data_IF_920122939973
#
_entry.id   IF_920122939973
#
_cell.length_a   1.000
_cell.length_b   1.000
_cell.length_c   1.000
_cell.angle_alpha   90.00
_cell.angle_beta   90.00
_cell.angle_gamma   90.00
#
_symmetry.space_group_name_H-M   'P 1'
#
loop_
_entity.id
_entity.type
_entity.pdbx_description
1 polymer ?
#
# COMPACT_ATOMS: atom_id res chain seq x y z
N UNK A 1 -65.22 60.79 -10.31
CA UNK A 1 -65.39 59.68 -9.40
C UNK A 1 -64.14 58.22 -10.23
N UNK A 2 -64.70 58.22 -11.92
CA UNK A 2 -63.92 57.42 -12.26
C UNK A 2 -62.39 57.00 -12.32
N UNK A 3 -61.77 58.69 -12.62
CA UNK A 3 -60.14 58.97 -12.21
C UNK A 3 -59.44 58.21 -11.31
N UNK A 4 -60.40 58.45 -10.08
CA UNK A 4 -59.37 57.81 -8.60
C UNK A 4 -59.77 56.41 -8.83
N UNK A 5 -60.58 55.59 -9.31
CA UNK A 5 -60.79 54.52 -9.58
C UNK A 5 -59.48 53.86 -10.60
N UNK A 6 -59.38 54.34 -11.41
CA UNK A 6 -58.32 54.20 -12.52
C UNK A 6 -57.34 54.69 -12.10
N UNK A 7 -56.73 55.45 -11.02
CA UNK A 7 -55.37 55.09 -10.77
C UNK A 7 -54.89 54.49 -9.29
N UNK A 8 -56.20 54.11 -8.49
CA UNK A 8 -56.17 52.85 -7.62
C UNK A 8 -55.73 51.54 -8.46
N UNK A 9 -56.37 51.61 -9.33
CA UNK A 9 -56.25 49.97 -10.05
C UNK A 9 -54.67 49.95 -10.95
N UNK A 10 -54.19 51.12 -11.48
CA UNK A 10 -53.13 51.25 -12.03
C UNK A 10 -51.90 50.80 -10.70
N UNK A 11 -52.31 51.62 -9.44
CA UNK A 11 -51.24 51.59 -8.08
C UNK A 11 -51.09 49.44 -8.04
N UNK A 12 -52.57 49.20 -7.81
CA UNK A 12 -52.86 47.86 -6.90
C UNK A 12 -51.77 46.43 -8.65
N UNK A 13 -52.22 47.09 -9.98
CA UNK A 13 -51.48 46.34 -11.04
C UNK A 13 -50.27 46.58 -11.24
N UNK A 14 -49.86 47.35 -10.74
CA UNK A 14 -47.89 47.92 -10.66
C UNK A 14 -47.67 47.17 -9.62
N UNK A 15 -47.81 47.05 -7.85
CA UNK A 15 -47.74 46.57 -7.18
C UNK A 15 -47.49 44.91 -6.94
N UNK A 16 -48.49 44.32 -7.93
CA UNK A 16 -48.97 43.43 -8.18
C UNK A 16 -47.60 42.72 -8.89
N UNK A 17 -47.51 43.07 -10.24
CA UNK A 17 -46.35 42.99 -11.29
C UNK A 17 -45.02 42.98 -10.76
N UNK A 18 -44.61 44.70 -9.84
CA UNK A 18 -43.38 44.21 -9.40
C UNK A 18 -43.55 42.74 -8.13
N UNK A 19 -44.34 42.52 -7.22
CA UNK A 19 -44.66 41.47 -6.76
C UNK A 19 -44.12 40.24 -7.10
N UNK A 20 -44.48 40.06 -8.70
CA UNK A 20 -44.50 38.69 -9.23
C UNK A 20 -42.92 38.56 -9.76
N UNK A 21 -42.44 39.96 -10.44
CA UNK A 21 -41.61 40.01 -10.92
C UNK A 21 -40.07 39.99 -9.73
N UNK A 22 -40.02 40.33 -8.66
CA UNK A 22 -39.46 40.38 -7.11
C UNK A 22 -39.19 38.64 -7.21
N UNK A 23 -40.52 38.29 -6.52
CA UNK A 23 -40.75 36.26 -6.60
C UNK A 23 -39.93 36.11 -7.21
N UNK A 24 -40.03 36.08 -8.93
CA UNK A 24 -39.67 35.50 -10.01
C UNK A 24 -38.29 35.21 -10.19
N UNK A 25 -37.50 36.77 -10.01
CA UNK A 25 -36.15 36.54 -9.89
C UNK A 25 -35.38 36.19 -8.27
N UNK A 26 -36.29 35.91 -6.76
CA UNK A 26 -36.17 35.18 -6.06
C UNK A 26 -35.71 33.89 -6.17
N UNK A 27 -36.99 33.02 -6.72
CA UNK A 27 -36.81 31.74 -7.16
C UNK A 27 -35.93 31.16 -8.58
N UNK A 28 -35.25 32.50 -9.30
CA UNK A 28 -34.55 32.25 -10.13
C UNK A 28 -33.22 31.64 -9.56
N UNK A 29 -32.85 32.68 -8.73
CA UNK A 29 -31.66 32.89 -7.65
C UNK A 29 -31.27 31.37 -7.01
N UNK A 30 -32.23 30.96 -5.88
CA UNK A 30 -32.07 29.77 -5.21
C UNK A 30 -32.00 28.72 -6.28
N UNK A 31 -32.87 27.99 -7.24
CA UNK A 31 -33.00 27.52 -8.06
C UNK A 31 -31.22 27.18 -8.77
N UNK A 32 -30.72 28.74 -9.14
CA UNK A 32 -28.90 28.57 -9.68
C UNK A 32 -28.32 28.18 -8.84
N UNK A 33 -28.78 28.47 -7.31
CA UNK A 33 -27.83 28.47 -6.48
C UNK A 33 -27.91 27.06 -5.63
N UNK A 34 -28.62 26.29 -5.69
CA UNK A 34 -29.11 24.77 -5.59
C UNK A 34 -28.43 23.84 -6.86
N UNK A 35 -28.29 24.18 -8.18
CA UNK A 35 -28.19 23.46 -8.60
C UNK A 35 -26.43 23.42 -9.06
N UNK A 36 -26.12 24.44 -8.07
CA UNK A 36 -24.36 24.85 -8.20
C UNK A 36 -24.15 24.13 -7.36
N UNK A 37 -24.25 24.09 -6.06
CA UNK A 37 -24.45 23.09 -4.68
C UNK A 37 -24.77 21.73 -4.75
N UNK A 38 -25.31 21.20 -6.18
CA UNK A 38 -25.68 19.69 -6.44
C UNK A 38 -24.30 19.43 -7.28
N UNK A 39 -23.94 20.41 -7.68
CA UNK A 39 -22.63 20.55 -8.77
C UNK A 39 -21.54 20.36 -8.41
N UNK A 40 -21.35 21.55 -7.56
CA UNK A 40 -20.03 20.75 -6.62
C UNK A 40 -19.74 20.09 -5.87
N UNK A 41 -21.02 19.54 -5.59
CA UNK A 41 -21.13 18.49 -4.74
C UNK A 41 -20.88 17.15 -5.33
N UNK A 42 -21.20 16.82 -6.65
CA UNK A 42 -20.72 16.00 -7.30
C UNK A 42 -19.20 16.11 -8.01
N UNK A 43 -19.03 16.71 -7.80
CA UNK A 43 -17.48 17.18 -8.16
C UNK A 43 -16.69 16.87 -7.10
N UNK A 44 -16.85 16.96 -5.53
CA UNK A 44 -16.31 16.26 -4.63
C UNK A 44 -16.33 15.27 -4.34
N UNK A 45 -17.43 14.90 -5.13
CA UNK A 45 -17.79 13.04 -4.95
C UNK A 45 -16.63 12.37 -5.86
N UNK A 46 -16.45 13.25 -7.15
CA UNK A 46 -15.66 12.57 -8.23
C UNK A 46 -14.32 12.52 -7.68
N UNK A 47 -13.86 13.86 -6.77
CA UNK A 47 -12.44 14.28 -6.50
C UNK A 47 -12.30 13.01 -5.90
N UNK A 48 -12.88 12.50 -4.48
CA UNK A 48 -12.50 11.96 -3.51
C UNK A 48 -12.64 10.32 -4.13
N UNK A 49 -13.44 10.17 -5.13
CA UNK A 49 -13.36 8.88 -5.39
C UNK A 49 -12.04 8.45 -6.66
N UNK A 50 -11.61 9.96 -7.32
CA UNK A 50 -10.15 10.10 -7.92
C UNK A 50 -9.10 9.56 -7.06
N UNK A 51 -9.12 10.23 -6.07
CA UNK A 51 -7.91 10.13 -5.38
C UNK A 51 -7.46 8.67 -4.82
N UNK A 52 -8.85 8.31 -4.20
CA UNK A 52 -9.18 6.14 -4.20
C UNK A 52 -8.98 5.92 -5.41
N UNK A 53 -9.39 6.26 -6.44
CA UNK A 53 -8.80 5.15 -7.98
C UNK A 53 -7.05 5.56 -8.19
N UNK A 54 -6.57 6.22 -7.97
CA UNK A 54 -5.18 6.96 -8.31
C UNK A 54 -4.87 6.50 -7.19
N UNK A 55 -5.04 5.59 -5.74
CA UNK A 55 -4.07 5.37 -4.58
C UNK A 55 -2.91 4.81 -4.62
N UNK A 56 -3.02 4.13 -5.88
CA UNK A 56 -1.86 2.60 -6.30
C UNK A 56 -0.55 3.81 -7.06
N UNK A 57 -0.45 4.40 -7.43
CA UNK A 57 0.30 5.65 -7.74
C UNK A 57 0.96 6.74 -6.78
N UNK A 58 0.26 6.98 -6.08
CA UNK A 58 0.69 8.08 -4.63
C UNK A 58 0.84 6.61 -3.18
N UNK A 59 0.80 5.88 -3.12
CA UNK A 59 0.63 4.34 -2.01
C UNK A 59 2.09 4.94 -1.23
N UNK A 60 2.89 4.94 -2.10
CA UNK A 60 4.81 5.24 -1.63
C UNK A 60 4.38 6.71 -0.50
N UNK A 61 4.11 7.76 -0.84
CA UNK A 61 3.83 9.10 -0.19
C UNK A 61 2.45 8.66 1.20
N UNK A 62 1.59 8.37 0.56
CA UNK A 62 0.65 7.92 1.74
C UNK A 62 0.44 6.99 2.78
N UNK A 63 1.59 6.02 2.35
CA UNK A 63 2.23 4.81 3.17
C UNK A 63 3.23 5.22 4.17
N UNK A 64 3.84 6.67 3.81
CA UNK A 64 5.08 6.78 4.44
C UNK A 64 4.67 7.92 5.30
N UNK A 65 3.57 8.08 5.81
CA UNK A 65 2.17 9.16 6.55
C UNK A 65 2.59 8.63 7.90
N UNK A 66 2.62 9.47 8.55
CA UNK A 66 2.58 9.04 10.26
C UNK A 66 1.22 8.97 10.76
N UNK A 67 0.45 8.59 11.64
CA UNK A 67 -0.65 8.62 12.32
C UNK A 67 -1.01 10.13 13.09
N UNK A 68 -2.21 10.38 12.54
CA UNK A 68 -2.37 11.74 12.88
C UNK A 68 -2.51 11.69 14.58
N UNK A 69 -2.27 13.17 15.23
CA UNK A 69 -1.48 13.82 15.08
C UNK A 69 0.42 13.34 15.10
N UNK A 70 0.92 13.58 14.03
CA UNK A 70 2.20 13.72 13.28
C UNK A 70 2.78 15.39 14.35
N UNK A 71 3.98 14.78 14.80
CA UNK A 71 4.99 16.21 15.10
C UNK A 71 6.26 16.33 14.26
N UNK A 72 6.22 17.76 14.19
CA UNK A 72 7.53 17.94 12.82
C UNK A 72 8.50 17.51 13.10
N UNK A 73 9.31 16.74 12.45
CA UNK A 73 9.41 16.98 10.95
C UNK A 73 8.02 15.79 10.28
N UNK A 74 7.68 14.76 11.27
CA UNK A 74 6.75 13.80 10.60
C UNK A 74 5.77 14.55 10.27
N UNK A 75 4.88 13.89 9.20
CA UNK A 75 3.63 14.77 8.30
C UNK A 75 2.82 13.82 8.57
N UNK A 76 1.62 13.99 8.90
CA UNK A 76 0.36 12.83 8.85
C UNK A 76 -0.76 12.99 7.99
N UNK A 77 -0.15 14.64 7.03
CA UNK A 77 -0.91 14.85 5.91
C UNK A 77 -0.43 14.84 4.72
N UNK A 78 -1.52 15.07 3.40
CA UNK A 78 -1.03 15.11 1.76
C UNK A 78 -1.90 16.37 1.35
N UNK A 79 -1.51 17.51 1.05
CA UNK A 79 -2.46 18.64 0.01
C UNK A 79 -2.37 17.70 -0.95
N UNK A 80 -3.96 17.84 -1.29
CA UNK A 80 -4.33 17.77 -3.22
C UNK A 80 -4.85 19.27 -3.36
N UNK A 81 -3.59 18.95 -4.58
CA UNK A 81 -4.01 20.44 -5.46
C UNK A 81 -4.86 20.94 -5.95
N UNK A 82 -5.39 21.72 -6.15
CA UNK A 82 -6.20 21.96 -6.90
C UNK A 82 -6.40 21.29 -8.47
N UNK A 83 -7.44 20.45 -8.44
CA UNK A 83 -7.15 19.42 -9.88
C UNK A 83 -8.53 19.72 -10.86
N UNK A 84 -8.65 19.60 -12.43
CA UNK A 84 -9.98 19.72 -12.84
C UNK A 84 -10.52 18.22 -12.46
N UNK A 85 -11.57 17.96 -12.93
CA UNK A 85 -12.99 16.84 -12.78
C UNK A 85 -12.39 16.26 -13.94
N UNK A 86 -12.45 14.87 -13.93
CA UNK A 86 -12.12 14.05 -15.67
C UNK A 86 -13.69 14.31 -16.00
N UNK A 87 -14.53 14.48 -15.33
CA UNK A 87 -15.95 14.98 -16.35
C UNK A 87 -15.90 16.50 -17.12
N UNK A 88 -14.95 17.41 -16.79
CA UNK A 88 -14.65 18.53 -16.89
C UNK A 88 -15.59 19.54 -16.48
N UNK A 89 -16.78 19.01 -15.10
CA UNK A 89 -17.85 19.75 -15.05
C UNK A 89 -17.12 20.92 -13.20
N UNK A 90 -16.10 20.75 -12.65
CA UNK A 90 -15.32 21.71 -12.30
C UNK A 90 -14.08 21.18 -11.68
N UNK A 91 -13.62 21.36 -10.45
CA UNK A 91 -12.26 21.28 -9.86
C UNK A 91 -12.79 21.16 -8.28
N UNK A 92 -11.88 20.07 -7.85
CA UNK A 92 -11.45 19.40 -6.78
C UNK A 92 -10.41 20.00 -5.90
N UNK A 93 -10.10 19.96 -4.35
CA UNK A 93 -8.96 20.15 -3.70
C UNK A 93 -9.01 19.70 -2.29
N UNK A 94 -7.83 19.74 -1.30
CA UNK A 94 -7.92 18.77 -0.20
C UNK A 94 -6.93 18.61 0.48
N UNK A 95 -7.21 17.41 1.48
CA UNK A 95 -6.28 17.24 2.68
C UNK A 95 -6.52 15.59 2.60
N UNK A 96 -5.27 14.72 2.49
CA UNK A 96 -5.60 13.67 2.81
C UNK A 96 -5.08 13.66 4.24
N UNK A 97 -5.87 12.94 4.99
CA UNK A 97 -5.02 12.07 6.58
C UNK A 97 -4.50 10.85 6.57
N UNK A 98 -3.62 10.36 7.45
CA UNK A 98 -3.32 9.57 8.16
C UNK A 98 -3.55 9.13 9.78
N UNK A 99 -5.05 8.33 9.90
CA UNK A 99 -5.70 8.14 11.21
C UNK A 99 -4.77 7.73 12.13
N UNK A 100 -4.51 6.52 11.12
CA UNK A 100 -3.75 5.32 11.66
C UNK A 100 -3.61 4.36 10.62
N UNK A 101 -2.47 2.87 11.09
CA UNK A 101 -1.64 2.49 9.78
C UNK A 101 -3.00 2.19 8.67
N UNK A 102 -3.91 1.58 8.75
CA UNK A 102 -4.94 1.75 7.91
C UNK A 102 -5.88 2.53 7.69
N UNK A 103 -6.30 3.77 8.09
CA UNK A 103 -7.47 4.22 8.25
C UNK A 103 -7.04 6.07 8.02
N UNK A 104 -7.55 6.34 6.85
CA UNK A 104 -7.45 7.84 6.34
C UNK A 104 -8.75 8.31 6.02
N UNK A 105 -8.91 10.00 5.98
CA UNK A 105 -9.52 10.45 5.75
C UNK A 105 -9.08 11.53 4.71
N UNK A 106 -10.11 11.26 3.72
CA UNK A 106 -9.92 11.88 2.29
C UNK A 106 -11.07 13.28 2.16
N UNK A 107 -10.56 14.26 2.95
CA UNK A 107 -11.12 15.56 2.82
C UNK A 107 -11.38 16.45 1.69
N UNK A 108 -12.41 16.87 0.97
CA UNK A 108 -11.92 17.35 -0.53
C UNK A 108 -13.48 18.32 -0.58
N UNK A 109 -13.35 19.23 -1.24
CA UNK A 109 -13.41 21.18 -1.37
C UNK A 109 -13.94 20.46 -2.67
N UNK A 110 -15.10 20.60 -3.85
CA UNK A 110 -15.33 20.51 -4.86
C UNK A 110 -16.19 21.51 -5.45
N UNK A 111 -15.91 22.48 -6.38
CA UNK A 111 -16.55 23.68 -6.86
C UNK A 111 -17.12 23.31 -8.43
N UNK A 112 -18.35 23.60 -8.62
CA UNK A 112 -18.42 23.90 -10.37
C UNK A 112 -17.62 24.87 -10.96
N UNK A 113 -17.56 24.48 -12.60
CA UNK A 113 -16.89 25.08 -13.63
C UNK A 113 -16.74 26.35 -13.47
N UNK A 114 -18.48 27.15 -13.18
CA UNK A 114 -18.76 28.45 -13.65
C UNK A 114 -18.39 29.28 -12.15
N UNK A 115 -18.43 28.56 -10.77
CA UNK A 115 -17.82 29.12 -9.70
C UNK A 115 -16.14 29.34 -9.59
N UNK A 116 -15.55 28.52 -10.69
CA UNK A 116 -13.93 28.31 -10.45
C UNK A 116 -13.81 29.32 -11.76
N UNK A 117 -14.58 29.40 -12.47
CA UNK A 117 -13.89 30.87 -13.74
C UNK A 117 -14.31 31.93 -13.19
N UNK A 118 -14.67 32.26 -11.81
CA UNK A 118 -14.80 33.51 -10.97
C UNK A 118 -16.16 34.80 -11.88
N UNK A 119 -16.88 33.67 -12.59
CA UNK A 119 -17.55 34.72 -13.84
C UNK A 119 -19.19 34.91 -12.93
N UNK A 120 -19.09 34.71 -11.81
CA UNK A 120 -20.33 35.20 -10.65
C UNK A 120 -20.20 36.20 -9.77
N UNK A 121 -21.11 37.27 -9.65
CA UNK A 121 -21.57 37.95 -8.64
C UNK A 121 -21.90 37.46 -7.73
N UNK A 122 -20.98 37.18 -5.97
CA UNK A 122 -21.60 36.56 -4.73
C UNK A 122 -20.53 35.76 -4.61
N UNK A 123 -19.81 34.95 -4.66
CA UNK A 123 -19.28 33.89 -4.40
C UNK A 123 -19.75 33.16 -5.35
N UNK A 124 -19.05 31.85 -5.71
CA UNK A 124 -19.39 30.79 -6.55
C UNK A 124 -19.92 29.53 -5.34
N UNK A 125 -20.32 28.81 -5.77
CA UNK A 125 -20.75 26.85 -4.61
C UNK A 125 -19.81 26.20 -4.92
N UNK A 126 -19.25 25.89 -3.37
CA UNK A 126 -18.47 25.10 -3.16
C UNK A 126 -18.81 24.07 -1.88
N UNK A 127 -18.64 22.88 -2.31
CA UNK A 127 -18.83 21.67 -1.49
C UNK A 127 -17.88 20.82 -0.83
N UNK A 128 -17.98 20.40 0.53
CA UNK A 128 -16.39 19.74 1.26
C UNK A 128 -17.29 18.43 1.77
N UNK A 129 -16.86 17.78 1.34
CA UNK A 129 -17.22 15.79 1.48
C UNK A 129 -15.74 15.74 2.73
N UNK A 130 -15.85 14.48 3.79
CA UNK A 130 -15.09 13.71 4.34
C UNK A 130 -15.58 12.06 3.46
N UNK A 131 -14.25 11.34 3.07
CA UNK A 131 -14.49 9.63 2.84
C UNK A 131 -13.14 8.92 3.57
N UNK A 132 -14.01 8.74 4.78
CA UNK A 132 -12.99 7.52 5.11
C UNK A 132 -12.69 6.21 4.58
N UNK A 133 -11.50 6.23 4.01
CA UNK A 133 -10.83 5.13 3.74
C UNK A 133 -10.17 4.26 4.26
N UNK A 134 -10.15 2.98 4.11
CA UNK A 134 -9.22 1.59 4.91
C UNK A 134 -8.24 1.01 3.71
N UNK A 135 -6.62 0.90 4.01
CA UNK A 135 -6.18 -0.24 3.42
C UNK A 135 -6.80 -1.50 3.64
N UNK A 136 -6.72 -2.64 2.54
CA UNK A 136 -6.82 -3.81 2.93
C UNK A 136 -5.39 -4.44 2.47
N UNK A 137 -5.33 -5.20 3.67
CA UNK A 137 -3.67 -5.83 3.54
C UNK A 137 -3.75 -6.95 3.02
N UNK A 138 -2.99 -7.34 1.88
CA UNK A 138 -3.05 -8.73 1.19
C UNK A 138 -3.08 -9.76 2.37
N UNK A 139 -4.43 -10.81 2.22
CA UNK A 139 -4.16 -12.05 3.03
C UNK A 139 -3.47 -13.26 2.57
N UNK A 140 -2.03 -13.23 3.03
CA UNK A 140 -1.59 -14.27 3.11
C UNK A 140 -1.72 -15.37 3.51
N UNK A 141 -1.88 -16.45 3.02
CA UNK A 141 -2.11 -17.66 3.70
C UNK A 141 -1.04 -18.74 4.17
N UNK A 142 0.08 -17.90 4.90
CA UNK A 142 1.28 -18.43 4.95
C UNK A 142 0.98 -18.59 6.73
N UNK A 143 1.09 -19.64 7.75
CA UNK A 143 1.43 -19.64 8.93
C UNK A 143 3.02 -20.16 8.93
N UNK A 144 4.47 -19.78 8.37
CA UNK A 144 5.42 -20.67 8.22
C UNK A 144 6.77 -19.67 8.11
N UNK A 145 7.32 -19.41 8.78
CA UNK A 145 8.68 -19.26 8.17
C UNK A 145 9.07 -19.27 6.26
N UNK A 146 9.05 -20.80 6.21
CA UNK A 146 9.57 -20.96 5.17
C UNK A 146 8.62 -22.23 4.53
N UNK A 147 7.28 -21.36 3.12
CA UNK A 147 6.86 -22.14 2.45
C UNK A 147 6.84 -22.80 1.12
N UNK A 148 7.04 -24.04 1.07
CA UNK A 148 8.11 -24.56 -0.50
C UNK A 148 7.15 -25.12 -0.99
N UNK A 149 6.98 -25.02 -2.27
CA UNK A 149 6.52 -26.36 -3.40
C UNK A 149 7.33 -27.06 -3.52
N UNK A 150 8.78 -27.38 -3.39
CA UNK A 150 9.82 -28.43 -3.97
C UNK A 150 10.43 -28.66 -2.91
N UNK A 151 11.54 -29.74 -3.04
CA UNK A 151 12.34 -30.08 -2.38
C UNK A 151 13.28 -29.09 -1.61
N UNK A 152 13.73 -28.85 -0.13
CA UNK A 152 14.58 -28.21 0.46
C UNK A 152 15.51 -29.32 1.31
N UNK A 153 16.69 -28.39 0.76
CA UNK A 153 18.34 -28.51 1.21
C UNK A 153 18.51 -27.84 2.45
N UNK A 154 19.08 -27.81 3.26
CA UNK A 154 19.57 -27.24 4.43
C UNK A 154 20.82 -27.59 5.00
N UNK A 155 22.16 -26.83 4.77
CA UNK A 155 23.48 -26.87 4.73
C UNK A 155 24.13 -25.86 5.64
N UNK A 156 25.68 -26.54 6.66
CA UNK A 156 26.14 -25.65 7.11
C UNK A 156 25.49 -25.47 8.59
N UNK A 157 25.43 -24.33 8.74
CA UNK A 157 24.26 -23.78 9.85
C UNK A 157 23.37 -23.00 10.09
N UNK A 158 22.52 -23.38 8.58
CA UNK A 158 21.65 -22.62 8.15
C UNK A 158 20.44 -23.14 9.69
N UNK A 159 19.57 -21.82 9.75
CA UNK A 159 18.44 -21.67 11.05
C UNK A 159 17.26 -21.17 10.12
N UNK A 160 15.82 -22.13 10.32
CA UNK A 160 14.62 -21.90 10.17
C UNK A 160 13.91 -21.81 11.63
N UNK A 161 13.24 -20.57 11.83
CA UNK A 161 12.89 -20.46 12.27
C UNK A 161 10.84 -20.14 12.80
N UNK A 162 9.55 -20.68 13.23
CA UNK A 162 8.38 -20.53 12.79
C UNK A 162 8.23 -19.66 14.32
N UNK A 163 8.71 -19.43 15.40
CA UNK A 163 9.09 -18.66 16.67
C UNK A 163 8.82 -17.20 16.05
N UNK A 164 7.68 -16.68 16.36
CA UNK A 164 7.74 -15.40 16.26
C UNK A 164 8.61 -14.12 16.57
N UNK A 165 9.58 -13.60 16.22
CA UNK A 165 10.32 -12.60 15.97
C UNK A 165 10.22 -11.22 16.10
N UNK A 166 10.31 -10.32 16.42
CA UNK A 166 10.66 -8.67 16.73
C UNK A 166 12.00 -8.77 16.13
N UNK A 167 12.15 -8.22 14.85
CA UNK A 167 13.47 -7.52 14.61
C UNK A 167 14.19 -6.81 15.38
N UNK A 168 15.60 -6.89 15.78
CA UNK A 168 16.74 -5.51 16.49
C UNK A 168 15.40 -4.68 16.24
N UNK A 169 15.66 -3.39 17.10
CA UNK A 169 15.30 -1.89 16.52
C UNK A 169 14.09 -1.58 16.36
N UNK A 170 13.18 -2.66 16.13
CA UNK A 170 11.66 -2.48 15.64
C UNK A 170 10.88 -2.24 16.82
N UNK A 171 10.20 -0.85 16.95
CA UNK A 171 8.73 -1.02 18.08
C UNK A 171 7.27 -1.00 17.16
N UNK A 172 6.43 -0.84 18.28
CA UNK A 172 4.60 -0.70 18.00
C UNK A 172 4.56 -2.30 17.61
N UNK A 173 5.40 -3.57 17.71
CA UNK A 173 5.22 -4.93 17.11
C UNK A 173 3.84 -5.52 17.67
N UNK A 174 3.38 -5.09 18.65
CA UNK A 174 2.69 -5.85 19.71
C UNK A 174 3.55 -7.29 20.55
N UNK A 175 2.95 -7.71 21.10
CA UNK A 175 3.08 -9.13 21.87
C UNK A 175 3.75 -10.24 20.36
N UNK A 176 4.83 -11.23 20.91
CA UNK A 176 5.23 -11.85 20.01
C UNK A 176 3.98 -13.20 19.85
N UNK A 177 3.82 -13.48 18.79
CA UNK A 177 2.38 -14.19 18.98
C UNK A 177 3.18 -15.71 19.06
N UNK A 178 1.84 -16.92 19.08
CA UNK A 178 2.40 -18.23 19.41
C UNK A 178 3.26 -18.75 18.15
N UNK A 179 4.20 -19.68 18.68
CA UNK A 179 4.82 -20.45 17.37
C UNK A 179 3.88 -20.82 15.94
N UNK A 180 4.44 -20.14 15.30
CA UNK A 180 4.38 -21.11 13.31
C UNK A 180 5.26 -22.16 13.13
N UNK A 181 4.86 -22.73 12.33
CA UNK A 181 5.45 -23.92 11.81
C UNK A 181 6.95 -23.49 11.05
N UNK A 182 7.71 -24.27 11.20
CA UNK A 182 9.24 -23.80 10.97
C UNK A 182 9.11 -23.86 8.91
N UNK A 183 9.03 -24.83 8.52
CA UNK A 183 9.01 -25.59 7.11
C UNK A 183 7.52 -25.94 6.95
N UNK A 184 6.77 -25.21 5.96
CA UNK A 184 5.40 -26.12 5.09
C UNK A 184 5.99 -26.61 3.54
N UNK A 185 5.67 -27.64 3.70
CA UNK A 185 6.13 -28.02 2.17
C UNK A 185 5.08 -29.33 1.62
N UNK A 186 4.97 -29.56 0.43
CA UNK A 186 4.03 -30.31 -0.12
C UNK A 186 4.61 -31.80 0.33
N UNK A 187 2.93 -32.90 0.65
CA UNK A 187 3.23 -33.98 1.00
C UNK A 187 4.57 -35.00 0.66
N UNK A 188 4.94 -34.74 -0.60
CA UNK A 188 5.77 -35.61 -1.94
C UNK A 188 7.13 -35.01 -1.31
N UNK A 189 7.22 -33.88 -1.01
CA UNK A 189 8.79 -33.07 -0.78
C UNK A 189 9.49 -33.69 0.55
N UNK A 190 11.08 -33.51 -0.24
CA UNK A 190 11.71 -33.47 1.01
C UNK A 190 12.34 -32.61 1.56
N UNK A 191 12.70 -32.69 3.00
CA UNK A 191 13.38 -31.79 4.05
C UNK A 191 14.59 -33.01 4.16
N UNK A 192 16.13 -32.21 2.99
CA UNK A 192 17.20 -32.78 3.51
C UNK A 192 18.41 -31.66 4.50
N UNK A 193 18.51 -32.72 5.89
CA UNK A 193 19.54 -31.89 6.16
C UNK A 193 21.03 -32.10 6.30
N UNK A 194 21.91 -31.55 5.94
CA UNK A 194 23.52 -31.49 5.87
C UNK A 194 24.46 -30.62 7.00
N UNK A 195 25.23 -31.34 7.81
CA UNK A 195 25.97 -30.35 8.98
C UNK A 195 25.47 -30.71 10.30
N UNK A 196 24.90 -29.56 10.43
CA UNK A 196 23.77 -28.77 11.67
C UNK A 196 22.95 -27.32 12.01
N UNK A 197 22.22 -27.93 10.78
CA UNK A 197 21.23 -27.06 10.61
C UNK A 197 19.71 -26.90 11.71
N UNK A 198 19.13 -25.92 12.06
CA UNK A 198 18.16 -25.86 12.96
C UNK A 198 16.92 -25.68 12.30
N UNK A 199 16.09 -26.42 12.77
CA UNK A 199 14.46 -26.17 12.35
C UNK A 199 13.54 -26.28 13.72
N UNK A 200 12.88 -24.54 13.63
CA UNK A 200 12.18 -24.55 15.03
C UNK A 200 10.65 -24.00 14.46
N UNK A 201 9.63 -24.56 15.15
CA UNK A 201 8.39 -24.28 14.98
C UNK A 201 7.10 -25.26 15.84
N UNK A 202 6.06 -25.54 15.49
CA UNK A 202 5.18 -25.95 15.84
C UNK A 202 4.01 -26.17 14.55
N UNK A 203 4.49 -27.49 13.87
CA UNK A 203 5.29 -27.89 13.66
C UNK A 203 6.76 -27.73 13.16
N UNK A 204 8.30 -27.96 13.81
CA UNK A 204 9.15 -27.69 12.78
C UNK A 204 9.23 -27.85 11.58
N UNK A 205 8.36 -28.63 10.77
CA UNK A 205 8.54 -29.20 9.09
C UNK A 205 6.41 -29.86 9.43
N UNK A 206 6.32 -29.07 8.57
CA UNK A 206 4.78 -29.47 8.05
C UNK A 206 4.47 -30.04 6.96
N UNK A 207 4.40 -31.38 6.62
CA UNK A 207 4.26 -31.63 5.14
C UNK A 207 2.11 -31.00 4.83
N UNK A 208 1.64 -30.66 4.24
CA UNK A 208 0.44 -30.56 3.69
C UNK A 208 0.36 -30.84 2.85
N UNK A 209 -0.60 -31.84 2.26
CA UNK A 209 -1.23 -32.08 0.99
C UNK A 209 -2.59 -31.08 0.36
N UNK A 210 -2.75 -29.85 1.04
CA UNK A 210 -3.46 -28.63 0.09
C UNK A 210 -2.73 -27.64 -0.01
N UNK A 211 -1.39 -27.92 -0.16
CA UNK A 211 -0.24 -26.80 -0.81
C UNK A 211 -0.33 -27.20 -2.36
N UNK A 212 -1.18 -26.01 -2.92
CA UNK A 212 -1.19 -26.24 -4.04
C UNK A 212 -0.64 -25.03 -4.95
N UNK A 213 -0.31 -24.94 -6.16
CA UNK A 213 -0.21 -23.87 -7.24
C UNK A 213 -0.82 -22.88 -6.84
N UNK A 214 -2.01 -22.64 -6.71
CA UNK A 214 -2.95 -21.44 -6.34
C UNK A 214 -2.24 -21.02 -4.45
N UNK A 215 -1.92 -21.54 -4.00
CA UNK A 215 -1.11 -20.88 -2.57
C UNK A 215 0.14 -19.81 -2.46
N UNK A 216 0.83 -20.22 -4.15
CA UNK A 216 1.38 -19.32 -4.53
C UNK A 216 1.50 -18.32 -5.63
N UNK A 217 0.45 -18.08 -6.08
CA UNK A 217 -0.36 -17.02 -7.21
C UNK A 217 -1.43 -16.33 -6.96
N UNK A 218 -1.81 -16.59 -5.70
CA UNK A 218 -3.36 -15.87 -5.32
C UNK A 218 -3.46 -15.69 -3.82
N UNK A 219 -3.14 -14.55 -3.11
CA UNK A 219 -3.31 -14.60 -2.24
C UNK A 219 -4.86 -13.19 -1.92
N UNK A 220 -5.81 -14.12 -1.16
CA UNK A 220 -6.77 -13.56 -1.13
C UNK A 220 -7.73 -13.32 -2.47
N UNK A 221 -8.08 -12.10 -2.52
CA UNK A 221 -8.68 -11.34 -3.57
C UNK A 221 -7.97 -10.81 -4.85
N UNK A 222 -6.24 -10.97 -3.97
CA UNK A 222 -5.03 -10.79 -5.27
C UNK A 222 -4.29 -11.80 -5.75
N UNK A 223 -3.83 -11.86 -7.27
CA UNK A 223 -2.96 -12.87 -7.71
C UNK A 223 -1.86 -12.03 -7.95
N UNK A 224 -0.66 -13.11 -8.10
CA UNK A 224 0.91 -12.63 -8.28
C UNK A 224 0.73 -11.57 -9.28
N UNK A 225 0.15 -11.84 -10.47
CA UNK A 225 0.18 -11.38 -11.67
C UNK A 225 -0.17 -9.61 -11.40
N UNK A 226 -1.02 -9.41 -10.56
CA UNK A 226 -2.19 -8.19 -10.14
C UNK A 226 -1.36 -7.64 -8.82
N UNK A 227 -0.43 -8.34 -8.20
CA UNK A 227 0.11 -7.82 -7.04
C UNK A 227 1.85 -7.30 -7.99
N UNK A 228 2.85 -7.77 -9.09
CA UNK A 228 3.30 -7.61 -9.98
C UNK A 228 3.55 -5.99 -10.62
N UNK A 229 2.19 -6.13 -10.82
CA UNK A 229 1.28 -4.42 -11.87
C UNK A 229 1.15 -3.95 -10.75
N UNK A 230 1.17 -3.64 -9.61
CA UNK A 230 1.57 -3.11 -8.71
C UNK A 230 3.06 -3.01 -7.89
N UNK A 231 3.65 -3.11 -8.49
CA UNK A 231 5.22 -3.21 -7.93
C UNK A 231 5.63 -1.72 -7.86
N UNK A 232 6.12 -0.98 -6.85
CA UNK A 232 6.93 0.56 -6.84
C UNK A 232 8.22 0.00 -7.76
N UNK A 233 8.69 -0.56 -7.63
CA UNK A 233 10.32 -1.31 -8.15
C UNK A 233 10.53 -2.66 -8.90
N UNK A 234 10.47 -2.29 -10.17
CA UNK A 234 10.66 -3.03 -11.35
C UNK A 234 12.11 -3.15 -11.92
N UNK A 235 12.68 -4.09 -11.65
CA UNK A 235 14.06 -5.12 -12.38
C UNK A 235 14.15 -6.04 -13.22
N UNK A 236 14.63 -5.92 -13.50
CA UNK A 236 15.01 -7.24 -14.46
C UNK A 236 16.40 -7.82 -13.66
N UNK A 237 15.99 -8.96 -13.84
CA UNK A 237 16.85 -10.14 -13.18
C UNK A 237 18.49 -10.31 -13.82
N UNK A 238 19.24 -9.81 -12.45
CA UNK A 238 20.62 -9.43 -13.05
C UNK A 238 21.59 -10.26 -11.51
N UNK A 239 22.67 -10.27 -11.51
CA UNK A 239 23.70 -9.94 -10.61
C UNK A 239 24.05 -8.27 -10.34
N UNK A 240 23.54 -8.22 -8.77
CA UNK A 240 22.64 -7.05 -8.06
C UNK A 240 24.11 -6.36 -7.38
N UNK A 241 24.91 -7.82 -7.10
CA UNK A 241 26.32 -7.64 -6.72
C UNK A 241 27.18 -6.56 -6.44
N UNK A 242 26.95 -5.94 -8.16
CA UNK A 242 28.00 -4.17 -8.35
C UNK A 242 26.88 -3.57 -8.04
N UNK A 243 25.91 -3.27 -7.79
CA UNK A 243 24.89 -2.70 -7.46
C UNK A 243 24.21 -1.52 -6.25
N UNK A 244 24.95 -2.72 -5.33
CA UNK A 244 24.68 -2.78 -3.76
C UNK A 244 23.49 -2.26 -3.31
N UNK A 245 22.47 -2.97 -3.42
CA UNK A 245 21.17 -2.51 -2.67
C UNK A 245 21.43 -1.73 -1.12
N UNK A 246 21.30 -0.94 -1.22
CA UNK A 246 21.41 -0.36 0.28
C UNK A 246 20.37 1.25 0.17
N UNK A 247 19.89 1.59 1.77
CA UNK A 247 19.29 2.64 1.82
C UNK A 247 19.24 4.31 0.82
N UNK A 248 18.88 4.54 0.40
CA UNK A 248 19.22 6.28 -0.14
C UNK A 248 18.36 7.58 -0.05
N UNK A 249 19.46 8.67 0.65
CA UNK A 249 18.58 9.49 1.21
C UNK A 249 18.79 10.66 0.52
N UNK A 250 17.97 11.28 -0.10
CA UNK A 250 17.94 13.07 -0.63
C UNK A 250 17.64 13.62 0.27
N UNK A 251 18.62 14.58 1.06
CA UNK A 251 18.51 15.86 2.11
C UNK A 251 18.18 14.74 3.34
N UNK A 252 17.36 15.17 3.99
CA UNK A 252 15.92 14.71 5.25
C UNK A 252 15.09 13.54 4.86
N UNK A 253 14.94 13.49 4.04
CA UNK A 253 13.90 12.20 3.18
C UNK A 253 14.16 11.21 2.72
N UNK A 254 13.91 10.09 2.73
CA UNK A 254 14.36 9.18 1.90
C UNK A 254 14.06 9.11 0.09
N UNK A 255 15.04 8.76 -0.61
CA UNK A 255 14.80 8.91 -1.76
C UNK A 255 14.47 7.74 -2.61
N UNK A 256 13.21 7.80 -2.82
CA UNK A 256 12.28 6.45 -3.54
C UNK A 256 12.60 6.61 -5.15
N UNK A 257 13.48 7.82 -5.71
CA UNK A 257 13.77 7.55 -7.42
C UNK A 257 14.89 6.31 -7.81
N UNK A 258 15.47 6.09 -6.40
CA UNK A 258 16.62 5.01 -6.41
C UNK A 258 16.16 3.60 -6.83
N UNK A 259 16.23 3.15 -7.65
CA UNK A 259 15.91 1.62 -7.52
C UNK A 259 16.30 0.62 -6.90
N UNK A 260 17.55 0.70 -6.07
CA UNK A 260 18.30 0.16 -5.56
C UNK A 260 18.08 0.47 -3.95
N UNK A 261 17.21 1.52 -3.61
CA UNK A 261 16.72 1.90 -2.55
C UNK A 261 15.59 1.37 -2.32
N UNK A 262 15.75 -0.15 -1.22
CA UNK A 262 14.53 -0.71 -1.05
C UNK A 262 13.88 -0.49 0.83
N UNK A 263 14.46 0.41 1.23
CA UNK A 263 14.34 0.67 2.83
C UNK A 263 15.36 0.64 3.81
N UNK A 264 15.35 1.14 5.07
CA UNK A 264 16.67 1.02 5.82
C UNK A 264 15.49 -0.04 7.32
N UNK A 265 16.04 -1.42 7.21
CA UNK A 265 14.82 -2.16 8.14
C UNK A 265 15.63 -1.91 9.48
N UNK A 266 17.41 -1.46 9.43
CA UNK A 266 18.15 -1.62 10.93
C UNK A 266 18.05 -0.23 11.51
N UNK A 267 17.41 0.52 10.68
CA UNK A 267 17.36 2.43 10.74
C UNK A 267 16.19 2.55 10.63
N UNK A 268 14.86 1.73 11.50
CA UNK A 268 13.70 2.24 11.49
C UNK A 268 13.33 3.46 11.66
N UNK A 269 13.67 4.14 12.49
CA UNK A 269 13.15 5.97 12.69
C UNK A 269 14.29 6.59 11.75
N UNK A 270 14.57 5.73 10.79
CA UNK A 270 15.55 6.78 10.06
C UNK A 270 14.70 7.34 8.87
N UNK A 271 15.51 8.06 8.08
CA UNK A 271 14.71 8.36 6.79
C UNK A 271 13.54 7.75 5.71
N UNK A 272 14.74 6.14 5.41
CA UNK A 272 14.06 5.24 4.78
C UNK A 272 13.49 4.11 5.65
N UNK A 273 13.22 4.16 6.79
CA UNK A 273 13.22 3.27 7.95
C UNK A 273 11.36 2.92 7.80
N UNK A 274 10.47 4.01 7.32
CA UNK A 274 9.00 3.85 6.72
C UNK A 274 8.83 3.71 5.09
N UNK A 275 9.84 2.80 4.36
CA UNK A 275 9.81 2.83 3.32
C UNK A 275 9.68 1.38 2.84
N UNK A 276 8.41 0.75 2.18
CA UNK A 276 8.63 -0.39 2.35
C UNK A 276 7.86 -0.81 0.77
N UNK A 277 8.75 -0.45 0.06
CA UNK A 277 8.25 -0.80 -1.30
C UNK A 277 7.76 -2.47 -1.71
N UNK A 278 6.63 -2.48 -2.71
CA UNK A 278 6.78 -3.96 -3.57
C UNK A 278 8.00 -3.86 -4.81
N UNK A 279 8.69 -4.77 -4.71
CA UNK A 279 9.64 -4.87 -5.63
C UNK A 279 9.48 -5.68 -6.27
N UNK A 280 9.68 -6.26 -7.47
CA UNK A 280 9.20 -6.71 -8.35
C UNK A 280 10.87 -7.60 -9.39
N UNK A 281 11.29 -8.00 -9.39
CA UNK A 281 12.44 -8.88 -9.97
C UNK A 281 11.57 -9.84 -11.24
N UNK A 282 11.97 -9.08 -12.29
CA UNK A 282 11.55 -10.25 -13.62
C UNK A 282 12.59 -11.12 -14.40
N UNK A 283 12.24 -12.15 -14.89
CA UNK A 283 13.39 -12.77 -15.54
C UNK A 283 13.60 -14.26 -14.74
N UNK A 284 14.85 -14.97 -15.17
CA UNK A 284 14.90 -16.66 -14.73
C UNK A 284 15.58 -16.92 -13.60
N UNK A 285 16.65 -15.22 -13.20
CA UNK A 285 17.85 -16.10 -12.18
C UNK A 285 18.30 -14.56 -11.61
N UNK A 286 17.96 -14.49 -10.54
CA UNK A 286 18.55 -12.58 -9.69
C UNK A 286 19.57 -13.29 -8.86
N UNK A 287 20.40 -12.17 -8.79
CA UNK A 287 21.47 -12.76 -7.71
C UNK A 287 21.64 -11.18 -7.07
N UNK A 288 21.54 -11.04 -5.53
CA UNK A 288 20.95 -10.22 -4.60
C UNK A 288 22.69 -10.50 -3.86
N UNK A 289 23.18 -9.62 -3.71
CA UNK A 289 24.09 -8.89 -2.54
C UNK A 289 23.66 -7.52 -2.69
N UNK A 290 24.79 -7.17 -0.93
CA UNK A 290 24.55 -5.96 -0.69
C UNK A 290 24.23 -5.54 1.06
N UNK A 291 23.35 -4.71 1.33
CA UNK A 291 22.87 -4.44 2.71
C UNK A 291 21.92 -4.89 3.19
N UNK A 292 20.82 -4.23 3.06
CA UNK A 292 19.49 -4.38 3.54
C UNK A 292 18.13 -3.85 2.51
N UNK A 293 17.18 -4.80 2.66
CA UNK A 293 15.70 -4.22 2.17
C UNK A 293 14.26 -4.60 3.08
N UNK A 294 13.58 -3.74 2.37
CA UNK A 294 12.32 -4.46 3.53
C UNK A 294 11.35 -4.52 2.18
N UNK A 295 9.74 -4.57 3.00
CA UNK A 295 8.29 -4.70 2.11
C UNK A 295 8.18 -6.12 1.36
N UNK A 296 8.04 -6.00 0.26
CA UNK A 296 7.00 -7.33 -0.40
C UNK A 296 8.16 -7.48 -1.63
N UNK A 297 8.96 -8.80 -1.77
CA UNK A 297 10.04 -9.04 -2.43
C UNK A 297 9.05 -10.01 -3.68
N UNK A 298 9.01 -9.75 -5.10
CA UNK A 298 8.70 -10.65 -5.71
C UNK A 298 9.43 -11.20 -6.73
N UNK A 299 9.59 -12.52 -6.90
CA UNK A 299 10.57 -13.04 -8.34
C UNK A 299 9.74 -14.09 -9.63
N UNK A 300 10.12 -13.57 -10.18
CA UNK A 300 9.86 -14.44 -11.41
C UNK A 300 10.00 -15.67 -12.04
N UNK A 301 11.11 -15.49 -11.43
CA UNK A 301 12.50 -16.79 -11.34
C UNK A 301 12.98 -17.35 -10.08
N UNK A 302 14.19 -17.65 -10.21
CA UNK A 302 15.20 -18.19 -9.44
C UNK A 302 15.91 -16.90 -8.80
N UNK A 303 15.62 -17.10 -7.21
CA UNK A 303 16.58 -16.06 -6.33
C UNK A 303 17.91 -16.55 -5.72
N UNK A 304 19.39 -16.20 -6.05
CA UNK A 304 20.20 -16.79 -5.68
C UNK A 304 20.70 -15.05 -4.15
N UNK A 305 20.75 -15.75 -3.05
CA UNK A 305 20.78 -14.49 -1.77
C UNK A 305 22.26 -15.08 -1.38
N UNK A 306 23.59 -14.14 -1.48
CA UNK A 306 24.65 -14.00 -1.27
C UNK A 306 25.25 -13.25 -0.03
N UNK A 307 26.74 -13.15 0.72
CA UNK A 307 26.80 -12.21 1.46
C UNK A 307 26.07 -11.95 2.44
N UNK A 308 25.98 -10.51 3.29
CA UNK A 308 25.59 -10.20 4.35
C UNK A 308 23.96 -9.71 4.08
N UNK A 309 23.48 -10.03 3.05
CA UNK A 309 22.00 -9.56 3.00
C UNK A 309 21.01 -9.52 3.45
N UNK A 310 20.35 -8.25 4.21
CA UNK A 310 18.97 -8.62 4.80
C UNK A 310 17.93 -8.18 4.08
N UNK A 311 16.89 -9.44 4.45
CA UNK A 311 15.41 -8.65 3.74
C UNK A 311 14.33 -8.70 5.20
N UNK A 312 13.31 -8.04 4.85
CA UNK A 312 12.55 -7.75 5.97
C UNK A 312 11.41 -7.38 5.63
N UNK A 313 10.08 -8.63 5.35
CA UNK A 313 8.56 -8.84 5.24
C UNK A 313 9.03 -9.87 4.36
N UNK A 314 7.77 -9.82 3.38
CA UNK A 314 6.85 -11.09 2.55
C UNK A 314 8.03 -10.99 1.27
N UNK A 315 8.64 -12.41 1.09
CA UNK A 315 9.43 -12.59 -0.03
C UNK A 315 8.82 -13.69 -0.71
N UNK A 316 8.43 -13.99 -2.15
CA UNK A 316 7.57 -14.90 -3.07
C UNK A 316 8.45 -15.09 -4.17
N UNK A 317 8.74 -15.94 -4.10
CA UNK A 317 9.64 -16.54 -5.39
C UNK A 317 8.96 -17.48 -6.13
N UNK A 318 9.30 -17.47 -7.25
CA UNK A 318 7.95 -18.49 -8.33
C UNK A 318 9.58 -19.75 -9.20
N UNK A 319 10.94 -19.72 -8.68
CA UNK A 319 11.55 -20.62 -9.05
C UNK A 319 12.00 -20.85 -7.55
N UNK A 320 12.86 -21.39 -8.03
CA UNK A 320 14.11 -21.90 -6.84
C UNK A 320 14.68 -21.00 -5.68
N UNK A 321 14.75 -20.67 -4.35
CA UNK A 321 15.79 -20.02 -3.66
C UNK A 321 17.49 -20.83 -3.05
N UNK A 322 18.03 -20.10 -3.51
CA UNK A 322 19.55 -20.21 -2.95
C UNK A 322 20.43 -19.78 -1.83
N UNK A 323 20.88 -19.98 -1.13
CA UNK A 323 21.83 -19.09 0.35
C UNK A 323 22.90 -19.40 0.17
N UNK A 324 23.90 -18.95 0.19
CA UNK A 324 25.11 -18.98 0.93
C UNK A 324 25.69 -17.79 1.11
N UNK A 325 25.64 -17.98 2.60
CA UNK A 325 26.17 -17.20 3.54
C UNK A 325 27.85 -17.12 4.60
N UNK A 326 28.46 -16.02 4.56
CA UNK A 326 29.98 -16.71 5.15
C UNK A 326 30.19 -16.50 6.81
N UNK A 327 30.69 -16.86 7.15
CA UNK A 327 30.70 -17.50 8.60
C UNK A 327 30.29 -15.73 9.91
N UNK A 328 30.28 -14.74 9.39
CA UNK A 328 30.57 -13.57 10.25
C UNK A 328 29.13 -13.17 10.01
N UNK A 329 28.17 -12.89 9.81
CA UNK A 329 26.63 -12.38 9.29
C UNK A 329 25.64 -13.16 8.60
N UNK A 330 24.78 -13.37 8.76
CA UNK A 330 24.00 -14.35 8.45
C UNK A 330 23.20 -13.55 7.32
N UNK A 331 23.08 -14.08 6.22
CA UNK A 331 21.23 -13.89 4.91
C UNK A 331 20.56 -13.88 5.90
N UNK A 332 19.65 -13.10 6.24
CA UNK A 332 18.52 -12.74 6.91
C UNK A 332 17.34 -12.79 6.44
N UNK A 333 16.12 -13.60 6.30
CA UNK A 333 15.38 -13.12 6.15
C UNK A 333 14.39 -12.98 7.55
N UNK A 334 13.92 -11.62 8.24
CA UNK A 334 12.76 -11.83 8.90
C UNK A 334 11.71 -11.44 8.02
N UNK A 335 10.58 -12.25 8.44
CA UNK A 335 8.88 -12.29 7.97
C UNK A 335 8.85 -13.77 7.54
N UNK A 336 8.05 -13.59 6.18
CA UNK A 336 8.25 -15.35 5.74
C UNK A 336 8.58 -15.41 4.44
N UNK A 337 8.63 -16.15 3.59
CA UNK A 337 9.11 -16.40 2.52
C UNK A 337 8.72 -17.58 2.08
N UNK A 338 7.98 -17.30 0.31
CA UNK A 338 7.09 -18.17 -0.29
C UNK A 338 8.53 -18.89 -1.15
N UNK A 339 8.77 -20.13 -1.56
CA UNK A 339 9.13 -20.30 -2.80
C UNK A 339 8.25 -21.06 -3.43
N UNK A 340 7.73 -20.56 -4.66
CA UNK A 340 7.09 -21.90 -5.53
C UNK A 340 8.12 -22.68 -5.93
N UNK A 341 7.37 -23.89 -6.72
CA UNK A 341 8.30 -25.02 -7.38
C UNK A 341 7.19 -24.35 -8.80
N UNK A 342 7.80 -24.31 -9.71
CA UNK A 342 6.58 -24.45 -11.21
C UNK A 342 7.53 -24.97 -12.06
N UNK A 343 6.40 -26.07 -12.48
CA UNK A 343 6.96 -27.00 -13.59
C UNK A 343 7.74 -26.67 -14.65
N UNK A 344 7.20 -24.88 -14.84
CA UNK A 344 7.75 -24.27 -15.24
C UNK A 344 9.77 -24.33 -15.58
N UNK A 345 10.47 -24.39 -14.43
CA UNK A 345 11.71 -24.50 -14.04
C UNK A 345 12.35 -25.37 -14.00
N UNK A 346 13.67 -25.69 -14.27
CA UNK A 346 14.32 -27.46 -14.33
C UNK A 346 14.88 -27.48 -13.04
N UNK A 347 15.13 -26.65 -12.13
CA UNK A 347 15.84 -26.95 -11.03
C UNK A 347 14.82 -26.12 -9.86
N UNK A 348 14.34 -27.18 -8.60
CA UNK A 348 13.09 -26.89 -8.00
C UNK A 348 13.54 -27.12 -6.80
N UNK A 349 14.56 -27.66 -6.38
CA UNK A 349 15.13 -27.36 -5.31
C UNK A 349 16.08 -26.83 -4.61
N UNK A 350 15.06 -25.95 -3.43
CA UNK A 350 15.74 -25.10 -2.61
C UNK A 350 17.02 -25.68 -1.94
N UNK A 351 18.10 -24.24 -1.83
CA UNK A 351 19.58 -24.56 -1.16
C UNK A 351 19.97 -23.52 -0.49
N UNK A 352 19.59 -24.02 0.78
CA UNK A 352 19.61 -23.07 2.10
C UNK A 352 21.28 -23.68 2.66
N UNK A 353 22.16 -22.95 2.51
CA UNK A 353 22.96 -23.06 2.72
C UNK A 353 24.00 -22.04 3.63
N UNK A 354 25.50 -22.86 4.41
CA UNK A 354 26.22 -21.63 4.65
C UNK A 354 25.45 -21.26 6.29
N UNK A 355 25.80 -19.92 7.11
CA UNK A 355 24.56 -19.37 8.37
C UNK A 355 23.52 -18.61 7.49
N UNK A 356 22.69 -19.43 6.36
CA UNK A 356 21.04 -18.60 6.43
C UNK A 356 20.01 -18.69 7.40
N UNK A 357 19.39 -17.80 7.60
CA UNK A 357 18.57 -17.41 8.69
C UNK A 357 17.21 -17.00 8.39
N UNK A 358 16.52 -17.94 7.91
CA UNK A 358 15.18 -17.37 7.92
C UNK A 358 14.11 -17.18 9.20
N UNK A 359 13.57 -16.46 9.65
CA UNK A 359 13.07 -15.96 10.58
C UNK A 359 11.80 -15.37 10.68
N UNK A 360 10.61 -16.32 11.35
CA UNK A 360 8.87 -16.16 11.24
C UNK A 360 9.20 -14.52 11.97
N UNK A 361 8.53 -13.40 10.93
CA UNK A 361 7.93 -11.99 11.98
C UNK A 361 7.28 -11.68 11.66
N UNK A 362 5.90 -11.43 12.36
CA UNK A 362 5.03 -10.94 12.04
C UNK A 362 4.82 -9.58 12.22
N UNK A 363 5.77 -8.76 12.95
CA UNK A 363 5.69 -7.41 12.56
C UNK A 363 6.06 -7.26 11.42
N UNK A 364 7.33 -7.76 10.86
CA UNK A 364 8.00 -7.50 9.67
C UNK A 364 7.37 -7.82 8.50
N UNK A 365 5.91 -8.86 8.19
CA UNK A 365 5.06 -9.16 7.64
C UNK A 365 4.17 -8.17 7.84
N UNK A 366 3.22 -7.86 9.03
CA UNK A 366 2.20 -7.06 9.33
C UNK A 366 2.42 -5.23 8.48
N UNK A 367 3.94 -4.43 8.94
CA UNK A 367 4.49 -3.54 8.28
C UNK A 367 4.19 -3.63 6.80
N UNK A 368 5.16 -4.81 6.13
CA UNK A 368 5.14 -4.60 4.66
C UNK A 368 3.85 -4.68 4.23
N UNK A 369 2.56 -5.69 4.52
CA UNK A 369 1.46 -5.22 4.45
C UNK A 369 0.44 -4.36 4.06
N UNK A 370 0.90 -4.15 5.61
CA UNK A 370 -0.30 -2.31 5.84
C UNK A 370 0.37 -1.04 4.99
N UNK A 371 1.74 -1.44 4.71
CA UNK A 371 2.19 0.10 3.75
C UNK A 371 2.36 -0.06 2.52
N UNK A 372 1.84 -1.54 2.04
CA UNK A 372 1.59 -2.16 0.58
C UNK A 372 0.22 -2.47 -0.09
N UNK A 373 -0.54 -1.93 1.03
CA UNK A 373 -2.47 -2.17 0.65
C UNK A 373 -3.08 -1.33 -0.03
N UNK A 374 -4.19 -1.69 -0.53
CA UNK A 374 -5.00 -0.99 -1.82
C UNK A 374 -5.98 -0.16 -0.69
N UNK A 375 -6.55 1.03 -0.90
CA UNK A 375 -7.60 1.83 -0.36
C UNK A 375 -9.37 0.75 -0.65
N UNK A 376 -9.43 1.05 0.14
CA UNK A 376 -11.21 0.84 -0.24
C UNK A 376 -12.25 1.52 1.09
N UNK A 377 -13.21 1.87 0.11
CA UNK A 377 -14.47 2.59 1.34
C UNK A 377 -14.86 1.75 2.56
N UNK A 378 -14.87 2.14 3.62
CA UNK A 378 -15.68 1.58 4.67
C UNK A 378 -17.13 0.96 4.27
N UNK A 379 -17.51 -0.26 4.58
CA UNK A 379 -18.66 -1.12 3.94
C UNK A 379 -19.94 0.21 4.69
N UNK A 380 -19.72 1.10 5.79
CA UNK A 380 -20.81 1.84 6.26
C UNK A 380 -20.58 3.36 6.66
N UNK A 381 -21.09 4.15 6.88
CA UNK A 381 -20.67 5.52 7.13
C UNK A 381 -19.62 5.60 6.79
N UNK A 382 -18.53 5.59 5.78
CA UNK A 382 -17.63 6.20 5.00
C UNK A 382 -17.58 7.53 4.75
N UNK A 383 -18.62 8.16 4.58
CA UNK A 383 -19.08 9.23 3.60
C UNK A 383 -19.69 10.10 4.89
N UNK A 384 -19.52 11.86 4.73
CA UNK A 384 -20.06 12.68 5.77
C UNK A 384 -19.62 14.02 4.67
N UNK A 385 -20.85 14.96 4.58
CA UNK A 385 -20.70 16.06 4.06
C UNK A 385 -20.20 16.91 5.36
N UNK A 386 -18.87 17.93 4.84
CA UNK A 386 -18.47 18.64 5.98
C UNK A 386 -18.96 20.26 5.79
N UNK A 387 -18.87 21.26 7.04
CA UNK A 387 -19.13 22.33 6.60
C UNK A 387 -18.39 23.30 6.44
#
# INVERSE_FOLDING_TARGET
MALAIAIVALVVMGAAIAGALFSGIQEQRVGENEQRVLASFGVAEEGAYEIMRGWDDHRATYAALYSFPANSPARSAVVINQTPSMSGTGSYWGTLFKLNDELYLIDVTGQDAMSVVGRIRGGGGSQRIGLLVRTKPLALPTPAALTSGGANVLGGNASINGYDQIPPGWSGCGPTDSARVGIRTQANDTVTTNGHPTILGQPPVLKDPTLADSSFSTYGDVTYAQLANRADITLSAQDFSKKSIAPAVSGAGCNTTVLTNWGSPTNPTGPCGGYFPIIHITGTDASISGQEGQGVLLVDGSLNVHGDFQFFGVVIIKGRLKTTASGGTPAHFWGTVMVQDTVALADTTNNLTGNANLLYSKCAIVKALDKTGVASQLRSRAWIQLY
#
